data_IF_003082141422
#
_entry.id   IF_003082141422
#
_cell.length_a   1.000
_cell.length_b   1.000
_cell.length_c   1.000
_cell.angle_alpha   90.00
_cell.angle_beta   90.00
_cell.angle_gamma   90.00
#
_symmetry.space_group_name_H-M   'P 1'
#
loop_
_entity.id
_entity.type
_entity.pdbx_description
1 polymer ?
#
# COMPACT_ATOMS: atom_id res chain seq x y z
N UNK A 1 14.92 -5.25 -1.77
CA UNK A 1 14.49 -6.73 -1.32
C UNK A 1 14.96 -7.92 -0.46
N UNK A 2 15.55 -7.31 0.76
CA UNK A 2 16.32 -8.36 1.09
C UNK A 2 15.37 -9.83 2.14
N UNK A 3 13.93 -8.45 2.66
CA UNK A 3 13.10 -9.20 3.81
C UNK A 3 12.51 -10.96 2.46
N UNK A 4 12.05 -10.09 1.56
CA UNK A 4 11.76 -11.72 0.48
C UNK A 4 12.92 -12.67 0.37
N UNK A 5 14.03 -12.30 0.49
CA UNK A 5 14.96 -13.16 0.35
C UNK A 5 15.46 -13.51 1.53
N UNK A 6 14.76 -13.88 2.92
CA UNK A 6 14.99 -14.08 3.97
C UNK A 6 15.91 -13.41 4.81
N UNK A 7 16.59 -12.73 4.15
CA UNK A 7 17.78 -11.52 4.35
C UNK A 7 17.52 -10.83 5.72
N UNK A 8 16.51 -11.32 6.18
CA UNK A 8 15.77 -10.35 7.94
C UNK A 8 14.60 -9.61 7.64
N UNK A 9 14.04 -8.37 8.78
CA UNK A 9 12.93 -7.74 8.70
C UNK A 9 13.53 -6.65 8.24
N UNK A 10 11.88 -6.12 7.51
CA UNK A 10 11.69 -5.12 6.84
C UNK A 10 10.26 -4.15 7.56
N UNK A 11 10.13 -3.19 7.81
CA UNK A 11 8.91 -1.96 7.60
C UNK A 11 8.97 -1.60 6.36
N UNK A 12 7.83 -1.88 6.45
CA UNK A 12 7.27 -1.49 4.46
C UNK A 12 6.12 -0.76 4.59
N UNK A 13 5.70 0.01 3.83
CA UNK A 13 4.38 0.56 3.46
C UNK A 13 3.70 -0.82 3.40
N UNK A 14 2.45 -1.04 3.97
CA UNK A 14 1.54 -2.10 3.27
C UNK A 14 0.98 -2.39 1.95
N UNK A 15 0.94 -1.46 0.93
CA UNK A 15 0.96 -1.05 -0.26
C UNK A 15 1.73 -1.86 -1.24
N UNK A 16 2.82 -1.10 -0.51
CA UNK A 16 4.60 -1.73 -1.55
C UNK A 16 4.80 -3.15 -0.94
N UNK A 17 4.37 -4.03 -0.17
CA UNK A 17 4.74 -5.26 -0.28
C UNK A 17 3.19 -6.18 0.31
N UNK A 18 2.40 -5.56 -0.37
CA UNK A 18 0.62 -6.20 -0.49
C UNK A 18 0.73 -7.40 -0.93
N UNK A 19 1.54 -7.35 -2.52
CA UNK A 19 1.34 -8.55 -3.45
C UNK A 19 2.31 -9.78 -2.44
N UNK A 20 3.51 -9.41 -2.37
CA UNK A 20 4.16 -10.44 -1.41
C UNK A 20 3.72 -11.14 -0.12
N UNK A 21 2.56 -9.92 0.59
CA UNK A 21 1.84 -10.66 1.76
C UNK A 21 0.75 -11.55 1.04
N UNK A 22 -0.21 -10.77 0.15
CA UNK A 22 -1.47 -11.86 -0.55
C UNK A 22 -0.62 -13.03 -0.90
N UNK A 23 0.64 -13.22 -1.59
CA UNK A 23 0.71 -14.78 -1.78
C UNK A 23 1.69 -15.18 -0.79
N UNK A 24 1.44 -15.13 0.42
CA UNK A 24 2.20 -15.61 1.34
C UNK A 24 3.84 -16.09 1.16
N UNK A 25 4.29 -14.33 0.62
CA UNK A 25 6.38 -14.88 0.49
C UNK A 25 6.57 -13.90 1.73
N UNK A 26 5.86 -12.88 2.47
CA UNK A 26 5.97 -12.22 3.68
C UNK A 26 5.35 -12.37 4.32
N UNK A 27 5.48 -12.42 5.91
CA UNK A 27 4.34 -12.93 7.18
C UNK A 27 4.54 -11.40 7.60
N UNK A 28 3.71 -11.15 9.04
CA UNK A 28 4.12 -10.39 9.93
C UNK A 28 4.88 -11.00 11.28
N UNK A 29 5.76 -10.24 11.59
CA UNK A 29 6.65 -10.88 12.33
C UNK A 29 6.02 -10.16 14.00
N UNK A 30 5.28 -9.00 13.85
CA UNK A 30 5.08 -8.27 15.04
C UNK A 30 3.71 -7.98 14.82
N UNK A 31 2.72 -8.64 15.31
CA UNK A 31 1.28 -8.19 15.53
C UNK A 31 1.13 -7.61 16.80
N UNK A 32 1.45 -6.93 17.40
CA UNK A 32 0.97 -5.99 18.45
C UNK A 32 1.63 -4.82 18.05
N UNK A 33 2.67 -4.72 17.47
CA UNK A 33 3.21 -3.16 16.74
C UNK A 33 2.50 -2.83 15.25
N UNK A 34 2.04 -1.43 15.62
CA UNK A 34 1.65 -0.81 14.60
C UNK A 34 2.22 0.63 14.68
N UNK A 35 2.43 0.77 12.82
CA UNK A 35 3.45 2.51 12.73
C UNK A 35 2.20 3.18 12.59
N UNK A 36 0.98 2.96 12.68
CA UNK A 36 -0.33 4.19 12.44
C UNK A 36 -0.19 4.15 10.51
N UNK A 37 -1.13 4.91 10.67
CA UNK A 37 -1.38 4.98 9.49
C UNK A 37 -0.51 6.64 8.55
N UNK A 38 0.27 5.81 7.33
CA UNK A 38 0.65 7.21 6.80
C UNK A 38 0.27 7.34 5.88
N UNK A 39 -0.05 8.84 5.18
CA UNK A 39 -0.69 9.54 4.07
C UNK A 39 -0.30 8.92 2.77
N UNK A 40 -0.70 8.76 1.98
CA UNK A 40 -0.18 8.73 0.64
C UNK A 40 -0.80 9.92 -0.46
N UNK A 41 -0.11 10.79 -0.89
CA UNK A 41 -0.34 11.58 -1.56
C UNK A 41 0.19 11.36 -3.23
N UNK A 42 -1.04 12.13 -3.97
CA UNK A 42 -0.89 12.27 -5.19
C UNK A 42 -0.87 14.07 -5.45
N UNK A 43 0.96 14.35 -6.42
CA UNK A 43 1.16 14.85 -6.64
C UNK A 43 0.92 15.53 -7.41
N UNK A 44 0.59 16.95 -7.84
CA UNK A 44 0.74 17.31 -9.51
C UNK A 44 1.46 18.52 -9.37
N UNK A 45 2.32 18.83 -10.87
CA UNK A 45 3.74 19.99 -10.47
C UNK A 45 2.70 21.52 -10.26
N UNK A 46 1.21 21.17 -10.95
CA UNK A 46 0.47 22.37 -11.29
C UNK A 46 -0.54 22.37 -10.90
N UNK A 47 -1.11 23.71 -10.88
CA UNK A 47 -2.88 23.25 -10.56
C UNK A 47 -3.59 23.32 -11.89
N UNK A 48 -2.80 24.01 -12.99
CA UNK A 48 -3.44 23.76 -14.62
C UNK A 48 -3.67 23.04 -14.89
N UNK A 49 -2.74 21.62 -14.11
CA UNK A 49 -2.96 20.50 -14.73
C UNK A 49 -3.78 19.65 -14.14
N UNK A 50 -4.80 20.20 -13.14
CA UNK A 50 -5.99 19.71 -12.60
C UNK A 50 -7.43 19.14 -13.09
N UNK A 51 -7.33 19.31 -14.80
CA UNK A 51 -8.09 18.67 -15.66
C UNK A 51 -9.26 17.79 -15.39
N UNK A 52 -10.08 17.86 -15.99
CA UNK A 52 -11.32 17.03 -15.40
C UNK A 52 -10.93 15.42 -16.07
N UNK A 53 -9.82 14.91 -16.55
CA UNK A 53 -8.91 13.46 -16.62
C UNK A 53 -8.44 13.32 -15.71
N UNK A 54 -7.81 14.18 -15.21
CA UNK A 54 -7.00 14.01 -14.21
C UNK A 54 -8.09 13.65 -12.34
N UNK A 55 -8.78 14.79 -12.64
CA UNK A 55 -9.73 14.18 -11.34
C UNK A 55 -10.57 13.37 -11.47
N UNK A 56 -10.27 12.26 -12.91
CA UNK A 56 -11.26 10.86 -12.80
C UNK A 56 -10.23 10.26 -12.09
N UNK A 57 -8.79 10.43 -12.90
CA UNK A 57 -8.06 9.04 -12.68
C UNK A 57 -7.77 9.39 -11.45
N UNK A 58 -7.44 10.46 -10.49
CA UNK A 58 -7.27 10.49 -9.30
C UNK A 58 -8.41 9.45 -8.51
N UNK A 59 -9.28 10.02 -8.84
CA UNK A 59 -10.64 9.01 -8.20
C UNK A 59 -10.76 7.82 -8.34
N UNK A 60 -10.26 7.06 -9.46
CA UNK A 60 -10.17 5.89 -10.08
C UNK A 60 -9.02 5.53 -8.95
N UNK A 61 -7.40 6.02 -8.97
CA UNK A 61 -6.56 5.35 -7.95
C UNK A 61 -6.70 5.43 -6.92
N UNK A 62 -7.70 6.41 -6.44
CA UNK A 62 -8.25 6.71 -4.79
C UNK A 62 -8.97 5.26 -4.54
N UNK A 63 -10.30 4.61 -5.91
CA UNK A 63 -10.49 3.22 -4.99
C UNK A 63 -9.90 2.01 -5.21
N UNK A 64 -9.05 2.19 -6.43
CA UNK A 64 -7.90 1.14 -6.53
C UNK A 64 -7.01 0.79 -5.52
N UNK A 65 -6.86 1.95 -4.78
CA UNK A 65 -5.59 2.17 -3.63
C UNK A 65 -6.66 1.27 -2.21
N UNK A 66 -7.65 1.86 -2.34
CA UNK A 66 -8.67 1.71 -1.13
C UNK A 66 -8.75 0.07 -1.22
N UNK A 67 -9.02 -0.17 -2.55
CA UNK A 67 -9.41 -1.69 -2.54
C UNK A 67 -7.96 -2.70 -2.62
N UNK A 68 -6.94 -2.48 -2.94
CA UNK A 68 -5.62 -2.91 -2.49
C UNK A 68 -5.59 -3.43 -0.62
N UNK A 69 -5.91 -1.94 -0.55
CA UNK A 69 -5.46 -1.91 1.03
C UNK A 69 -6.48 -2.74 2.06
N UNK A 70 -7.65 -2.88 1.29
CA UNK A 70 -8.73 -3.86 1.61
C UNK A 70 -8.38 -5.40 1.29
N UNK A 71 -7.94 -5.91 0.53
CA UNK A 71 -7.05 -7.16 0.03
C UNK A 71 -6.13 -7.64 0.62
N UNK A 72 -5.11 -6.45 1.12
CA UNK A 72 -3.83 -6.66 2.35
C UNK A 72 -4.21 -7.07 3.52
N UNK A 73 -5.04 -6.59 4.17
CA UNK A 73 -5.86 -6.32 5.50
C UNK A 73 -6.42 -7.64 5.72
N UNK A 74 -6.96 -8.30 4.44
CA UNK A 74 -7.44 -9.50 4.89
C UNK A 74 -6.97 -10.71 4.93
N UNK A 75 -5.98 -10.20 4.43
CA UNK A 75 -4.44 -11.44 4.82
C UNK A 75 -4.09 -11.85 6.28
N UNK A 76 -4.49 -10.84 7.00
CA UNK A 76 -3.94 -10.36 8.88
C UNK A 76 -5.45 -11.50 9.09
N UNK A 77 -6.47 -11.63 8.89
CA UNK A 77 -8.16 -11.93 9.63
C UNK A 77 -8.05 -13.56 9.75
N UNK A 78 -6.80 -14.32 9.10
CA UNK A 78 -6.70 -15.46 9.73
C UNK A 78 -5.83 -16.15 11.17
#
# INVERSE_FOLDING_TARGET
RLAIKGKGIANKSLMDISRDLIEGRLVRVLPEWDSGPVPLYMVCADRRLLTPTIRTFRDFIQQKCCQQRANVLATFCH
#
